data_IF_325255036456
#
_entry.id   IF_325255036456
#
_cell.length_a   1.000
_cell.length_b   1.000
_cell.length_c   1.000
_cell.angle_alpha   90.00
_cell.angle_beta   90.00
_cell.angle_gamma   90.00
#
_symmetry.space_group_name_H-M   'P 1'
#
loop_
_entity.id
_entity.type
_entity.pdbx_description
1 polymer ?
#
# COMPACT_ATOMS: atom_id res chain seq x y z
N UNK A 1 -17.73 -11.42 0.78
CA UNK A 1 -16.98 -11.11 1.50
C UNK A 1 -15.73 -10.10 0.50
N UNK A 2 -15.44 -8.77 0.87
CA UNK A 2 -14.72 -8.21 0.06
C UNK A 2 -13.13 -7.60 1.06
N UNK A 3 -12.44 -8.18 0.53
CA UNK A 3 -10.52 -7.76 1.00
C UNK A 3 -9.88 -6.41 0.33
N UNK A 4 -9.60 -5.61 1.45
CA UNK A 4 -8.73 -4.53 0.60
C UNK A 4 -7.26 -4.71 0.82
N UNK A 5 -6.34 -4.86 -0.07
CA UNK A 5 -5.20 -4.45 0.76
C UNK A 5 -4.11 -2.88 0.09
N UNK A 6 -3.94 -2.74 1.56
CA UNK A 6 -2.97 -1.64 1.04
C UNK A 6 -1.42 -1.90 0.83
N UNK A 7 -0.88 -1.22 -0.15
CA UNK A 7 0.62 -1.61 -0.30
C UNK A 7 1.10 -0.21 -0.38
N UNK A 8 2.38 -0.18 0.39
CA UNK A 8 3.83 1.19 -0.38
C UNK A 8 4.25 0.51 -1.42
N UNK A 9 5.17 1.76 -1.81
CA UNK A 9 6.38 1.40 -3.39
C UNK A 9 7.42 1.56 -2.49
N UNK A 10 8.48 1.07 -2.58
CA UNK A 10 9.26 1.18 -1.43
C UNK A 10 10.94 1.40 -2.51
N UNK A 11 11.66 1.89 -2.17
CA UNK A 11 13.35 1.55 -2.83
C UNK A 11 13.66 0.14 -2.72
N UNK A 12 14.12 -0.87 -3.35
CA UNK A 12 14.45 -2.02 -2.64
C UNK A 12 16.06 -1.66 -2.08
N UNK A 13 16.42 -2.75 -0.80
CA UNK A 13 17.55 -2.61 -0.01
C UNK A 13 18.65 -2.62 -0.53
N UNK A 14 18.88 -3.06 -1.67
CA UNK A 14 19.94 -3.31 -2.77
C UNK A 14 20.47 -2.14 -3.35
N UNK A 15 18.93 -1.29 -3.48
CA UNK A 15 19.89 0.23 -4.30
C UNK A 15 20.22 1.46 -3.35
N UNK A 16 21.15 2.33 -4.09
CA UNK A 16 22.03 3.05 -3.40
C UNK A 16 21.43 4.38 -3.42
N UNK A 17 21.11 4.90 -2.32
CA UNK A 17 20.31 5.59 -2.39
C UNK A 17 21.55 6.97 -2.27
N UNK A 18 20.84 7.83 -3.06
CA UNK A 18 21.64 9.09 -3.77
C UNK A 18 20.81 10.17 -3.30
N UNK A 19 21.62 11.14 -2.49
CA UNK A 19 20.79 12.52 -2.33
C UNK A 19 21.20 13.65 -3.55
N UNK A 20 20.50 14.76 -4.10
CA UNK A 20 20.21 15.36 -4.96
C UNK A 20 20.59 16.48 -4.34
N UNK A 21 21.55 17.22 -4.57
CA UNK A 21 22.39 17.95 -3.58
C UNK A 21 21.34 19.64 -4.37
N UNK A 22 21.10 19.51 -5.39
CA UNK A 22 20.12 20.80 -5.85
C UNK A 22 18.57 21.16 -5.10
N UNK A 23 18.28 19.66 -4.91
CA UNK A 23 16.86 19.44 -4.48
C UNK A 23 16.75 19.59 -2.87
N UNK A 24 17.59 18.71 -2.49
CA UNK A 24 17.52 17.99 -1.19
C UNK A 24 16.90 16.85 -1.02
N UNK A 25 16.65 16.28 -1.69
CA UNK A 25 16.22 14.85 -2.06
C UNK A 25 17.04 13.79 -2.50
N UNK A 26 16.16 12.67 -2.25
CA UNK A 26 16.39 11.38 -2.82
C UNK A 26 16.22 11.07 -4.11
N UNK A 27 17.50 11.65 -5.06
CA UNK A 27 17.49 10.92 -6.49
C UNK A 27 16.54 9.62 -7.14
N UNK A 28 15.89 10.20 -8.00
CA UNK A 28 15.44 8.61 -8.34
C UNK A 28 15.84 7.68 -9.20
N UNK A 29 16.95 8.62 -9.67
CA UNK A 29 17.68 7.79 -10.76
C UNK A 29 18.36 6.59 -10.20
N UNK A 30 18.65 5.44 -11.15
CA UNK A 30 19.03 4.20 -10.62
C UNK A 30 18.34 3.46 -9.21
N UNK A 31 16.83 4.01 -8.70
CA UNK A 31 16.70 3.15 -7.37
C UNK A 31 15.16 2.46 -8.60
N UNK A 32 15.72 1.09 -8.26
CA UNK A 32 14.63 0.12 -8.24
C UNK A 32 13.37 -0.19 -6.98
N UNK A 33 11.85 0.11 -7.58
CA UNK A 33 10.94 0.35 -6.73
C UNK A 33 10.66 -1.40 -6.45
N UNK A 34 9.66 -1.73 -5.24
CA UNK A 34 9.37 -2.90 -4.67
C UNK A 34 8.05 -2.98 -4.28
N UNK A 35 6.73 -3.11 -4.07
CA UNK A 35 6.29 -3.88 -2.93
C UNK A 35 6.86 -3.98 -2.10
N UNK A 36 6.67 -2.92 -0.71
CA UNK A 36 6.99 -3.12 0.43
C UNK A 36 6.84 -4.58 1.21
N UNK A 37 8.13 -5.12 1.64
CA UNK A 37 8.10 -6.35 2.15
C UNK A 37 6.74 -7.23 2.93
N UNK A 38 6.96 -6.37 4.09
CA UNK A 38 5.31 -6.85 4.51
C UNK A 38 4.25 -6.52 4.16
N UNK A 39 3.89 -5.80 3.01
CA UNK A 39 2.58 -5.87 2.15
C UNK A 39 2.47 -6.72 1.36
N UNK A 40 3.71 -7.32 1.16
CA UNK A 40 3.45 -8.81 0.11
C UNK A 40 3.56 -10.10 1.16
N UNK A 41 3.30 -10.15 2.77
CA UNK A 41 2.85 -10.51 3.30
C UNK A 41 1.43 -10.76 3.32
N UNK A 42 0.69 -9.44 3.23
CA UNK A 42 -0.55 -9.12 3.50
C UNK A 42 -1.12 -9.15 2.30
N UNK A 43 -0.50 -9.08 1.06
CA UNK A 43 -1.15 -9.32 0.15
C UNK A 43 -0.82 -11.14 -0.21
N UNK A 44 -0.36 -12.28 0.28
CA UNK A 44 -0.27 -13.26 -0.04
C UNK A 44 -1.16 -13.99 1.01
N UNK A 45 -1.48 -13.20 2.59
CA UNK A 45 -2.40 -13.83 3.11
C UNK A 45 -3.82 -13.09 2.44
N UNK A 46 -3.86 -12.22 1.76
CA UNK A 46 -5.05 -11.81 1.09
C UNK A 46 -5.53 -13.03 0.01
N UNK A 47 -4.73 -13.21 -1.08
CA UNK A 47 -5.03 -14.14 -1.49
C UNK A 47 -5.65 -15.67 -1.48
N UNK A 48 -4.94 -15.93 -0.67
CA UNK A 48 -5.48 -17.52 0.57
C UNK A 48 -6.47 -17.23 1.32
N UNK A 49 -6.81 -16.05 1.94
CA UNK A 49 -8.09 -16.25 1.87
C UNK A 49 -9.38 -15.73 0.81
N UNK A 50 -8.77 -15.01 -0.26
CA UNK A 50 -9.73 -15.23 -1.39
C UNK A 50 -10.25 -16.12 -1.71
N UNK A 51 -9.43 -17.05 -2.07
CA UNK A 51 -8.95 -18.27 -2.58
C UNK A 51 -10.33 -19.35 -1.19
N UNK A 52 -9.84 -19.18 -0.39
CA UNK A 52 -10.61 -20.52 0.87
C UNK A 52 -12.34 -19.67 0.55
N UNK A 53 -12.53 -18.31 0.47
CA UNK A 53 -13.77 -17.89 1.26
C UNK A 53 -14.20 -17.22 -0.05
N UNK A 54 -14.02 -17.44 -1.28
CA UNK A 54 -14.34 -17.18 -2.55
C UNK A 54 -14.52 -15.08 -2.52
N UNK A 55 -13.97 -14.75 -1.96
CA UNK A 55 -14.03 -12.99 -1.38
C UNK A 55 -13.54 -12.52 -2.64
N UNK A 56 -13.90 -11.27 -3.17
CA UNK A 56 -13.51 -10.05 -3.93
C UNK A 56 -11.97 -9.90 -3.26
N UNK A 57 -10.85 -9.34 -3.96
CA UNK A 57 -9.50 -8.92 -4.00
C UNK A 57 -9.25 -7.66 -4.21
N UNK A 58 -9.24 -6.55 -3.85
CA UNK A 58 -8.97 -5.16 -4.15
C UNK A 58 -7.55 -4.54 -3.57
N UNK A 59 -6.16 -4.37 -4.68
CA UNK A 59 -5.18 -3.72 -3.85
C UNK A 59 -5.17 -2.62 -4.48
N UNK A 60 -4.82 -1.98 -3.38
CA UNK A 60 -4.75 -0.07 -3.15
C UNK A 60 -3.37 0.65 -2.60
N UNK A 61 -3.15 1.54 -3.82
CA UNK A 61 -1.82 2.02 -3.37
C UNK A 61 -2.35 4.01 -3.52
N UNK A 62 -1.42 4.81 -2.55
CA UNK A 62 -1.69 5.77 -2.96
C UNK A 62 -0.56 6.33 -2.88
N UNK A 63 -0.42 7.15 -4.05
CA UNK A 63 0.93 7.51 -5.15
C UNK A 63 0.72 7.71 -6.39
N UNK A 64 1.89 8.07 -7.27
CA UNK A 64 1.96 8.72 -8.59
C UNK A 64 1.79 7.78 -9.48
N UNK A 65 1.72 7.95 -10.64
CA UNK A 65 1.98 7.25 -12.11
C UNK A 65 2.74 5.78 -12.13
N UNK A 66 4.02 6.46 -11.26
CA UNK A 66 5.37 5.68 -11.48
C UNK A 66 4.99 4.15 -10.87
N UNK A 67 4.29 3.97 -9.64
CA UNK A 67 3.76 2.81 -9.07
C UNK A 67 3.16 1.84 -10.04
N UNK A 68 3.02 2.39 -11.68
CA UNK A 68 1.71 0.87 -11.83
C UNK A 68 2.02 0.31 -12.09
N UNK A 69 3.60 -0.16 -12.83
CA UNK A 69 4.13 -1.27 -13.04
C UNK A 69 3.79 -2.47 -11.48
N UNK A 70 4.17 -2.24 -10.23
CA UNK A 70 3.66 -2.77 -9.17
C UNK A 70 2.49 -2.95 -8.85
N UNK A 71 1.71 -2.07 -9.29
CA UNK A 71 0.22 -1.79 -9.02
C UNK A 71 -0.39 -3.10 -9.74
N UNK A 72 0.28 -3.45 -11.33
CA UNK A 72 -0.33 -4.43 -12.08
C UNK A 72 0.65 -6.01 -11.87
N UNK A 73 1.65 -5.82 -10.63
CA UNK A 73 2.45 -6.83 -10.62
C UNK A 73 1.30 -7.87 -9.51
N UNK A 74 0.59 -6.84 -8.88
CA UNK A 74 -0.23 -7.44 -7.53
C UNK A 74 -1.45 -7.81 -8.12
N UNK A 75 -1.76 -7.53 -9.58
CA UNK A 75 -3.39 -8.04 -10.33
C UNK A 75 -2.47 -9.52 -10.63
N UNK A 76 -1.20 -9.65 -11.36
CA UNK A 76 -0.98 -10.80 -12.02
C UNK A 76 -0.57 -11.74 -10.95
N UNK A 77 -0.57 -11.37 -9.70
CA UNK A 77 -0.86 -12.36 -8.96
C UNK A 77 -1.76 -13.28 -8.07
N UNK A 78 -2.99 -12.45 -8.13
CA UNK A 78 -4.33 -12.91 -8.21
C UNK A 78 -5.11 -11.53 -7.24
N UNK A 79 -5.13 -10.57 -7.50
CA UNK A 79 -5.92 -9.49 -7.06
C UNK A 79 -7.02 -9.24 -8.24
N UNK A 80 -8.16 -9.02 -8.36
CA UNK A 80 -9.53 -8.89 -8.75
C UNK A 80 -9.37 -7.72 -9.76
N UNK A 81 -8.80 -6.47 -8.67
CA UNK A 81 -8.81 -4.99 -8.90
C UNK A 81 -7.82 -4.71 -8.02
N UNK A 82 -7.65 -2.98 -8.93
CA UNK A 82 -6.71 -2.58 -8.37
C UNK A 82 -7.34 -1.25 -8.27
N UNK A 83 -6.87 0.00 -7.49
CA UNK A 83 -7.35 0.93 -7.12
C UNK A 83 -5.64 1.78 -6.75
N UNK A 84 -5.44 2.86 -7.87
CA UNK A 84 -4.07 3.93 -7.28
C UNK A 84 -5.39 5.49 -6.70
N UNK A 85 -4.74 5.81 -5.98
CA UNK A 85 -5.30 6.98 -5.23
C UNK A 85 -4.42 8.21 -5.63
N UNK A 86 -4.01 8.74 -6.23
CA UNK A 86 -3.51 9.88 -7.37
C UNK A 86 -2.84 11.00 -6.32
N UNK A 87 -1.29 10.96 -5.88
CA UNK A 87 -1.10 12.09 -5.16
C UNK A 87 0.33 12.02 -4.90
N UNK A 88 0.84 12.50 -3.88
CA UNK A 88 2.03 13.04 -3.12
C UNK A 88 2.36 13.03 -1.94
N UNK A 89 1.80 11.70 -0.83
CA UNK A 89 1.50 12.01 0.14
C UNK A 89 2.91 12.00 1.45
N UNK A 90 3.34 13.25 1.77
CA UNK A 90 4.24 13.17 2.84
C UNK A 90 4.50 13.02 4.11
N UNK A 91 3.10 12.39 4.57
CA UNK A 91 2.94 12.02 5.68
C UNK A 91 1.56 11.03 6.22
N UNK A 92 2.12 10.04 7.54
CA UNK A 92 0.45 8.96 7.24
C UNK A 92 -0.39 9.53 7.62
N UNK A 93 -0.77 10.48 8.23
CA UNK A 93 -2.06 11.05 8.21
C UNK A 93 -2.74 11.42 6.82
N UNK A 94 -2.03 11.85 5.50
CA UNK A 94 -2.36 11.93 4.04
C UNK A 94 -2.39 10.40 3.79
N UNK A 95 -2.04 9.56 3.70
CA UNK A 95 -1.76 8.37 3.24
C UNK A 95 -3.19 7.09 4.17
N UNK A 96 -3.20 7.57 5.47
CA UNK A 96 -4.73 7.10 6.36
C UNK A 96 -5.94 7.72 5.67
N UNK A 97 -6.23 9.52 5.32
CA UNK A 97 -7.08 10.05 4.95
C UNK A 97 -7.86 9.38 3.54
N UNK A 98 -7.06 9.19 3.18
CA UNK A 98 -6.86 9.01 1.28
C UNK A 98 -7.51 7.27 1.42
N UNK A 99 -6.75 6.76 2.15
CA UNK A 99 -7.35 5.27 2.20
C UNK A 99 -9.04 5.21 3.00
N UNK A 100 -9.46 5.66 4.27
CA UNK A 100 -10.69 6.07 4.54
C UNK A 100 -11.71 6.32 3.61
N UNK A 101 -11.75 7.51 3.02
CA UNK A 101 -12.26 8.60 1.84
C UNK A 101 -12.31 7.42 1.19
N UNK A 102 -11.73 6.48 0.85
CA UNK A 102 -12.22 5.69 -0.41
C UNK A 102 -12.63 4.54 0.37
N UNK A 103 -12.83 3.52 1.11
CA UNK A 103 -13.55 3.10 2.06
C UNK A 103 -14.82 3.04 2.59
N UNK A 104 -14.66 4.43 2.64
CA UNK A 104 -16.33 5.05 3.04
C UNK A 104 -17.00 5.19 1.77
N UNK A 105 -16.43 5.55 0.55
CA UNK A 105 -17.06 5.43 -0.61
C UNK A 105 -17.17 3.95 -1.58
N UNK A 106 -16.71 3.04 -0.97
CA UNK A 106 -16.51 1.55 -1.08
C UNK A 106 -16.16 0.84 -0.15
N UNK A 107 -17.46 0.15 0.75
CA UNK A 107 -16.94 -0.94 1.91
C UNK A 107 -16.70 -1.51 1.50
N UNK A 108 -15.47 -2.29 2.55
CA UNK A 108 -14.62 -3.78 2.62
C UNK A 108 -15.04 -4.02 4.05
N UNK A 109 -14.74 -5.55 4.24
CA UNK A 109 -14.92 -6.01 5.58
C UNK A 109 -13.65 -6.22 6.17
N UNK A 110 -13.05 -6.65 5.57
CA UNK A 110 -10.95 -6.96 5.71
C UNK A 110 -10.27 -5.63 5.05
N UNK A 111 -9.56 -5.21 6.00
CA UNK A 111 -8.34 -4.32 5.55
C UNK A 111 -7.10 -5.01 6.26
N UNK A 112 -6.02 -5.10 5.08
CA UNK A 112 -4.36 -5.96 4.89
C UNK A 112 -3.56 -4.67 4.16
N UNK A 113 -2.80 -4.82 5.78
CA UNK A 113 -1.70 -3.96 5.85
C UNK A 113 -0.52 -4.50 6.28
N UNK A 114 0.77 -3.88 5.40
CA UNK A 114 2.06 -4.36 6.38
C UNK A 114 2.26 -3.60 7.57
N UNK A 115 2.58 -4.01 9.18
CA UNK A 115 3.17 -3.45 9.50
C UNK A 115 3.76 -1.76 9.45
N UNK A 116 4.74 -1.68 8.43
CA UNK A 116 5.39 -0.43 8.09
C UNK A 116 5.84 -0.88 6.92
N UNK A 117 6.27 0.53 6.15
CA UNK A 117 6.67 0.89 5.20
C UNK A 117 8.30 0.53 5.18
N UNK A 118 9.90 0.09 5.03
CA UNK A 118 10.54 0.00 5.05
C UNK A 118 11.52 1.21 5.13
N UNK A 119 11.00 2.26 4.09
CA UNK A 119 11.75 3.45 3.77
C UNK A 119 11.42 4.17 4.95
N UNK A 120 10.28 4.83 5.53
CA UNK A 120 9.67 5.66 6.92
C UNK A 120 9.45 4.90 8.12
N UNK A 121 9.05 3.34 8.18
CA UNK A 121 9.34 2.80 9.33
C UNK A 121 8.19 3.45 10.78
N UNK A 122 7.27 3.95 9.92
CA UNK A 122 6.22 4.57 10.96
C UNK A 122 5.24 3.81 11.73
N UNK A 123 4.77 2.71 10.92
CA UNK A 123 4.33 1.81 11.65
C UNK A 123 3.19 2.04 12.49
N UNK A 124 2.19 3.29 12.24
CA UNK A 124 1.11 3.95 12.28
C UNK A 124 -0.33 4.10 11.04
N UNK A 125 0.10 3.98 9.84
CA UNK A 125 -1.29 4.17 9.03
C UNK A 125 -2.35 3.21 9.01
N UNK A 126 -1.80 2.09 9.64
CA UNK A 126 -3.11 1.12 9.88
C UNK A 126 -4.03 1.63 11.14
N UNK A 127 -3.10 1.53 12.70
CA UNK A 127 -3.82 2.27 13.55
C UNK A 127 -4.67 3.22 13.16
N UNK A 128 -3.74 4.51 11.86
CA UNK A 128 -4.82 5.37 11.59
C UNK A 128 -6.40 5.28 10.97
N UNK A 129 -5.77 4.02 10.04
CA UNK A 129 -6.96 4.12 9.17
C UNK A 129 -8.09 3.11 10.51
N UNK A 130 -7.84 2.22 10.94
CA UNK A 130 -8.70 1.36 11.92
C UNK A 130 -9.67 2.34 12.67
N UNK A 131 -8.85 3.46 13.32
CA UNK A 131 -9.54 4.77 14.51
C UNK A 131 -10.75 5.47 13.62
N UNK A 132 -10.24 5.74 12.58
CA UNK A 132 -10.70 6.77 11.22
C UNK A 132 -12.32 5.77 11.04
N UNK A 133 -11.93 4.84 10.93
CA UNK A 133 -13.35 3.57 10.54
C UNK A 133 -14.26 3.12 11.38
N UNK A 134 -13.74 3.11 12.70
CA UNK A 134 -14.28 2.39 13.85
C UNK A 134 -14.23 0.43 13.46
N UNK A 135 -12.69 -0.12 13.25
CA UNK A 135 -12.56 -1.04 12.20
C UNK A 135 -11.77 -1.80 13.86
N UNK A 136 -12.12 -2.70 14.11
CA UNK A 136 -11.56 -3.45 15.00
C UNK A 136 -10.11 -3.68 14.67
N UNK A 137 -8.89 -3.95 15.26
CA UNK A 137 -7.96 -3.01 14.76
C UNK A 137 -6.48 -4.40 15.54
N UNK A 138 -6.11 -5.20 14.93
CA UNK A 138 -5.45 -6.74 15.52
C UNK A 138 -3.99 -6.23 14.87
#
# INVERSE_FOLDING_TARGET
MKILVCISCVPDTTSKIVIDPATSQISSQGLTFIVGPYDDYALSRAIELKESHSAELVVLHVGGPESEPLIRKCLALGADSAVRIDGNPISSNQIATAIVNYVKSNPVDLILMGKESIDYNSGNVHGLVAGALGYVHF
#
